data_IF_896051704500
#
_entry.id   IF_896051704500
#
_cell.length_a   1.000
_cell.length_b   1.000
_cell.length_c   1.000
_cell.angle_alpha   90.00
_cell.angle_beta   90.00
_cell.angle_gamma   90.00
#
_symmetry.space_group_name_H-M   'P 1'
#
loop_
_entity.id
_entity.type
_entity.pdbx_description
1 polymer ?
#
# COMPACT_ATOMS: atom_id res chain seq x y z
N UNK A 1 3.81 -14.37 1.90
CA UNK A 1 3.54 -14.69 0.75
C UNK A 1 4.23 -13.52 -0.36
N UNK A 2 4.33 -12.09 -0.07
CA UNK A 2 5.37 -11.35 -0.29
C UNK A 2 6.26 -11.66 -1.09
N UNK A 3 7.37 -12.09 -0.04
CA UNK A 3 8.38 -12.69 -0.21
C UNK A 3 8.66 -14.08 -1.43
N UNK A 4 7.54 -14.73 -1.27
CA UNK A 4 7.02 -15.81 -2.76
C UNK A 4 7.15 -15.20 -4.18
N UNK A 5 6.59 -13.71 -3.84
CA UNK A 5 5.73 -13.73 -5.22
C UNK A 5 6.93 -12.33 -5.83
N UNK A 6 7.67 -11.77 -5.08
CA UNK A 6 9.08 -11.21 -5.19
C UNK A 6 10.31 -11.75 -5.92
N UNK A 7 10.79 -12.76 -5.87
CA UNK A 7 11.34 -13.89 -5.82
C UNK A 7 10.69 -14.34 -7.56
N UNK A 8 9.30 -15.09 -7.58
CA UNK A 8 9.49 -15.68 -8.48
C UNK A 8 9.12 -14.50 -9.33
N UNK A 9 8.49 -13.41 -9.48
CA UNK A 9 8.27 -12.21 -10.50
C UNK A 9 8.82 -10.90 -9.84
N UNK A 10 10.13 -10.87 -10.21
CA UNK A 10 10.70 -9.58 -10.13
C UNK A 10 10.62 -8.83 -10.64
N UNK A 11 10.28 -8.73 -11.82
CA UNK A 11 9.77 -7.73 -12.50
C UNK A 11 8.58 -7.10 -13.04
N UNK A 12 7.46 -7.17 -11.77
CA UNK A 12 6.34 -6.99 -11.58
C UNK A 12 6.55 -5.34 -11.41
N UNK A 13 5.83 -5.16 -12.82
CA UNK A 13 5.53 -3.20 -12.30
C UNK A 13 4.65 -2.52 -11.02
N UNK A 14 3.70 -3.47 -11.32
CA UNK A 14 2.25 -2.96 -10.34
C UNK A 14 1.94 -4.52 -9.50
N UNK A 15 1.94 -4.75 -8.33
CA UNK A 15 1.73 -5.25 -7.05
C UNK A 15 0.64 -4.82 -6.03
N UNK A 16 -0.35 -5.61 -6.22
CA UNK A 16 -1.61 -5.41 -4.96
C UNK A 16 -1.59 -6.31 -4.11
N UNK A 17 -1.03 -5.89 -2.65
CA UNK A 17 -1.39 -7.22 -2.01
C UNK A 17 -2.74 -6.85 -1.30
N UNK A 18 -3.39 -7.75 -1.34
CA UNK A 18 -4.58 -8.38 -0.37
C UNK A 18 -4.57 -8.95 0.71
N UNK A 19 -4.24 -8.45 1.59
CA UNK A 19 -4.27 -8.94 3.05
C UNK A 19 -5.84 -8.99 3.62
N UNK A 20 -6.53 -10.31 3.22
CA UNK A 20 -7.84 -11.07 3.20
C UNK A 20 -7.69 -12.08 4.39
N UNK A 21 -7.98 -11.41 5.91
CA UNK A 21 -7.76 -12.26 6.84
C UNK A 21 -8.87 -13.33 6.87
N UNK A 22 -7.92 -14.66 7.03
CA UNK A 22 -8.38 -15.86 6.95
C UNK A 22 -8.42 -16.11 8.76
N UNK A 23 -8.94 -15.55 9.58
CA UNK A 23 -9.25 -16.19 10.65
C UNK A 23 -8.50 -16.51 11.76
N UNK A 24 -7.70 -15.45 12.26
CA UNK A 24 -6.82 -15.50 13.35
C UNK A 24 -6.24 -13.54 14.10
N UNK A 25 -7.25 -13.44 15.11
CA UNK A 25 -7.04 -12.10 15.20
C UNK A 25 -5.59 -11.16 15.19
N UNK A 26 -4.97 -11.61 15.11
CA UNK A 26 -3.43 -10.66 15.33
C UNK A 26 -3.61 -10.41 14.03
N UNK A 27 -3.16 -8.19 14.68
CA UNK A 27 -3.52 -7.18 13.63
C UNK A 27 -2.07 -7.47 12.91
N UNK A 28 -1.80 -7.36 11.68
CA UNK A 28 -0.56 -7.71 11.12
C UNK A 28 -0.29 -6.19 10.92
N UNK A 29 1.06 -5.89 12.33
CA UNK A 29 1.33 -4.85 12.23
C UNK A 29 2.37 -3.75 11.46
N UNK A 30 1.65 -2.85 11.02
CA UNK A 30 2.13 -1.96 9.79
C UNK A 30 3.47 -1.11 10.45
N UNK A 31 4.56 -1.60 10.45
CA UNK A 31 5.64 -1.71 10.64
C UNK A 31 6.93 -0.96 9.67
N UNK A 32 7.44 0.74 10.10
CA UNK A 32 8.49 1.11 9.22
C UNK A 32 9.33 -0.11 8.65
N UNK A 33 9.84 -0.95 10.03
CA UNK A 33 11.28 -2.07 9.59
C UNK A 33 10.21 -3.40 10.00
N UNK A 34 8.94 -3.22 9.07
CA UNK A 34 8.35 -4.44 9.39
C UNK A 34 8.79 -5.62 7.85
N UNK A 35 8.09 -7.08 7.97
CA UNK A 35 8.23 -7.80 7.03
C UNK A 35 7.52 -7.47 5.49
N UNK A 36 6.71 -6.26 5.66
CA UNK A 36 6.09 -5.89 4.41
C UNK A 36 7.14 -4.95 3.49
N UNK A 37 7.83 -4.08 4.05
CA UNK A 37 9.14 -3.28 3.63
C UNK A 37 10.32 -4.35 2.95
N UNK A 38 10.52 -5.23 3.88
CA UNK A 38 11.59 -6.02 3.15
C UNK A 38 11.23 -6.91 2.17
N UNK A 39 9.66 -7.13 1.90
CA UNK A 39 9.25 -7.90 0.58
C UNK A 39 9.36 -6.94 -0.64
N UNK A 40 8.79 -6.09 -0.41
CA UNK A 40 8.76 -4.80 -1.40
C UNK A 40 10.17 -4.49 -2.02
N UNK A 41 11.14 -4.33 -0.69
CA UNK A 41 12.58 -4.36 -1.43
C UNK A 41 12.96 -5.32 -2.13
N UNK A 42 12.49 -6.49 -2.26
CA UNK A 42 12.79 -7.53 -3.21
C UNK A 42 12.98 -7.18 -4.48
N UNK A 43 11.85 -6.63 -5.03
CA UNK A 43 11.36 -5.97 -5.93
C UNK A 43 12.01 -5.26 -6.89
N UNK A 44 12.42 -5.74 -7.91
CA UNK A 44 13.39 -5.00 -9.22
C UNK A 44 12.94 -3.90 -9.96
N UNK A 45 11.76 -4.11 -10.53
CA UNK A 45 10.74 -2.78 -11.57
C UNK A 45 9.59 -2.55 -10.46
N UNK A 46 9.49 -2.82 -9.16
CA UNK A 46 7.85 -2.24 -8.60
C UNK A 46 8.27 -0.58 -8.80
N UNK A 47 7.43 -0.46 -9.98
CA UNK A 47 6.73 1.08 -9.97
C UNK A 47 5.69 0.95 -9.20
N UNK A 48 4.76 0.46 -8.83
CA UNK A 48 3.37 0.47 -8.10
C UNK A 48 3.05 -0.49 -7.32
N UNK A 49 2.52 -0.27 -6.01
CA UNK A 49 2.33 -0.75 -4.52
C UNK A 49 0.82 -0.53 -3.94
N UNK A 50 0.45 -1.46 -3.50
CA UNK A 50 -1.15 -1.16 -3.50
C UNK A 50 -1.51 -2.26 -2.19
N UNK A 51 -1.78 -1.56 -1.08
CA UNK A 51 -1.90 -2.38 0.41
C UNK A 51 -3.51 -2.83 0.85
N UNK A 52 -3.82 -3.44 1.24
CA UNK A 52 -5.42 -3.77 1.40
C UNK A 52 -5.31 -4.02 2.68
N UNK A 53 -5.94 -3.19 3.61
CA UNK A 53 -6.14 -3.44 4.82
C UNK A 53 -7.02 -4.58 4.85
N UNK A 54 -7.08 -5.71 6.05
CA UNK A 54 -8.43 -6.35 6.19
C UNK A 54 -9.04 -5.35 7.08
N UNK A 55 -10.70 -5.50 6.70
CA UNK A 55 -11.63 -4.12 7.03
C UNK A 55 -12.07 -3.74 8.71
N UNK A 56 -11.49 -4.38 9.60
CA UNK A 56 -11.70 -4.88 10.94
C UNK A 56 -10.79 -4.07 11.59
N UNK A 57 -9.58 -3.50 10.92
CA UNK A 57 -8.33 -2.72 11.65
C UNK A 57 -8.76 -0.96 11.19
N UNK A 58 -9.87 -1.15 9.80
CA UNK A 58 -9.87 0.37 9.41
C UNK A 58 -10.52 1.26 10.36
N UNK A 59 -11.53 1.24 11.07
CA UNK A 59 -12.51 1.68 12.07
C UNK A 59 -11.68 2.55 12.70
N UNK A 60 -10.09 2.11 12.90
CA UNK A 60 -9.54 3.49 14.00
C UNK A 60 -7.98 4.50 13.28
N UNK A 61 -7.99 3.73 11.82
CA UNK A 61 -6.91 3.45 11.28
C UNK A 61 -6.10 4.61 10.37
N UNK A 62 -6.84 5.57 10.03
CA UNK A 62 -6.81 6.54 9.09
C UNK A 62 -6.67 8.38 9.42
N UNK A 63 -8.13 8.49 10.25
CA UNK A 63 -8.82 9.07 11.27
C UNK A 63 -8.14 9.69 12.69
N UNK A 64 -6.70 8.70 12.89
CA UNK A 64 -6.11 9.04 14.29
C UNK A 64 -5.02 9.80 13.74
N UNK A 65 -4.50 10.87 14.20
CA UNK A 65 -3.14 11.66 14.11
C UNK A 65 -2.28 10.83 13.87
N UNK A 66 -2.22 9.95 15.26
CA UNK A 66 -0.84 8.95 15.35
C UNK A 66 -0.59 8.15 14.33
N UNK A 67 -1.93 7.64 13.78
CA UNK A 67 -1.49 6.43 12.79
C UNK A 67 -1.53 7.29 11.29
N UNK A 68 -1.73 8.39 10.88
CA UNK A 68 -0.97 9.05 9.53
C UNK A 68 0.35 9.14 9.83
N UNK A 69 0.48 9.47 10.70
CA UNK A 69 2.71 9.53 11.06
C UNK A 69 3.11 8.32 10.91
N UNK A 70 2.53 7.47 10.99
CA UNK A 70 2.71 5.87 10.92
C UNK A 70 2.27 5.43 9.46
N UNK A 71 1.33 5.80 8.68
CA UNK A 71 1.36 5.42 7.65
C UNK A 71 2.47 5.96 6.44
N UNK A 72 2.38 7.37 6.90
CA UNK A 72 3.44 8.22 6.20
C UNK A 72 5.14 7.67 6.24
N UNK A 73 5.47 6.97 7.67
CA UNK A 73 6.48 6.56 7.81
C UNK A 73 6.55 5.33 7.37
N UNK A 74 5.81 4.50 6.99
CA UNK A 74 5.80 3.34 6.66
C UNK A 74 6.12 3.93 4.75
N UNK A 75 5.00 4.38 4.14
CA UNK A 75 5.61 4.56 2.88
C UNK A 75 6.79 4.97 2.05
N UNK A 76 7.26 5.99 3.18
CA UNK A 76 8.89 6.34 3.47
C UNK A 76 9.73 5.12 3.05
N UNK A 77 9.66 4.33 4.24
CA UNK A 77 10.33 2.73 4.09
C UNK A 77 10.09 2.16 2.58
N UNK A 78 9.07 2.10 2.25
CA UNK A 78 8.83 1.37 1.29
C UNK A 78 8.99 1.64 -0.05
N UNK A 79 9.13 3.13 -0.56
CA UNK A 79 10.20 3.88 -1.06
C UNK A 79 11.46 3.54 -1.08
N UNK A 80 11.74 4.04 -0.12
CA UNK A 80 13.79 3.95 0.29
C UNK A 80 13.75 2.37 -0.31
N UNK A 81 13.23 1.47 0.14
CA UNK A 81 13.16 -0.07 -0.26
C UNK A 81 13.23 -0.58 -1.45
N UNK A 82 12.61 0.30 -2.42
CA UNK A 82 12.72 0.07 -3.90
C UNK A 82 12.43 1.24 -4.37
N UNK A 83 14.03 1.53 -5.16
CA UNK A 83 13.99 3.09 -5.94
C UNK A 83 13.35 3.11 -6.96
N UNK A 84 11.98 2.06 -7.80
CA UNK A 84 12.04 2.42 -8.94
C UNK A 84 10.49 2.99 -8.40
N UNK A 85 9.63 2.46 -6.91
CA UNK A 85 8.66 2.10 -6.43
C UNK A 85 8.35 4.35 -6.19
N UNK A 86 7.53 4.63 -7.28
CA UNK A 86 6.99 6.02 -6.96
C UNK A 86 5.61 6.35 -6.60
N UNK A 87 4.70 5.54 -6.61
CA UNK A 87 3.33 5.28 -6.27
C UNK A 87 3.21 3.81 -5.14
N UNK A 88 2.95 4.64 -3.86
CA UNK A 88 1.89 3.66 -2.76
C UNK A 88 0.73 3.73 -2.83
N UNK A 89 -0.28 3.00 -2.91
CA UNK A 89 -1.66 3.03 -2.20
C UNK A 89 -2.19 2.41 -1.21
N UNK A 90 -3.17 2.77 -0.45
CA UNK A 90 -3.50 2.13 0.87
C UNK A 90 -5.19 2.37 0.69
N UNK A 91 -6.42 1.43 0.83
CA UNK A 91 -7.40 1.46 0.73
C UNK A 91 -8.27 2.55 1.83
N UNK A 92 -9.16 3.63 0.84
CA UNK A 92 -9.31 4.55 2.33
C UNK A 92 -10.43 4.12 3.03
N UNK A 93 -10.54 4.44 4.32
CA UNK A 93 -11.65 4.35 5.13
C UNK A 93 -12.99 3.91 4.78
N UNK A 94 -13.35 4.94 3.43
CA UNK A 94 -14.86 5.19 2.77
C UNK A 94 -14.91 3.65 1.82
N UNK A 95 -13.83 3.43 1.23
CA UNK A 95 -13.99 1.83 0.81
C UNK A 95 -14.32 0.71 2.04
N UNK A 96 -14.72 0.96 3.33
CA UNK A 96 -15.24 -0.13 4.05
C UNK A 96 -16.10 -1.13 4.25
N UNK A 97 -16.78 -1.21 3.25
CA UNK A 97 -17.81 -2.00 3.07
C UNK A 97 -17.99 -3.49 2.47
N UNK A 98 -16.69 -3.63 1.62
CA UNK A 98 -16.85 -5.17 1.13
C UNK A 98 -15.36 -4.85 0.47
N UNK A 99 -14.53 -6.41 0.94
CA UNK A 99 -14.09 -7.27 0.61
C UNK A 99 -13.70 -7.44 -1.19
N UNK A 100 -14.11 -6.36 -2.17
CA UNK A 100 -14.29 -6.79 -3.18
C UNK A 100 -13.64 -5.64 -3.60
N UNK A 101 -12.44 -5.51 -4.21
CA UNK A 101 -11.66 -4.44 -4.76
C UNK A 101 -12.42 -4.48 -6.57
N UNK A 102 -13.54 -3.66 -5.98
CA UNK A 102 -14.11 -3.47 -7.05
C UNK A 102 -13.97 -1.84 -7.73
N UNK A 103 -14.60 -1.97 -8.95
CA UNK A 103 -14.34 -0.45 -9.79
C UNK A 103 -14.21 0.61 -8.74
N UNK A 104 -15.43 0.91 -7.68
CA UNK A 104 -15.02 2.13 -6.67
C UNK A 104 -14.50 2.28 -5.76
N UNK A 105 -13.53 1.31 -5.59
CA UNK A 105 -12.36 1.29 -4.36
C UNK A 105 -11.91 2.77 -4.53
N UNK A 106 -11.70 3.18 -3.42
CA UNK A 106 -11.14 4.22 -3.30
C UNK A 106 -9.81 4.42 -2.42
N UNK A 107 -8.78 5.25 -3.18
CA UNK A 107 -7.48 4.41 -2.66
C UNK A 107 -7.30 5.81 -2.18
N UNK A 108 -6.40 5.75 -1.05
CA UNK A 108 -5.37 7.04 -0.57
C UNK A 108 -4.03 7.00 -1.02
N UNK A 109 -3.25 7.51 -2.07
CA UNK A 109 -2.30 7.55 -2.73
C UNK A 109 -1.31 8.39 -2.26
N UNK A 110 0.30 7.68 -2.45
CA UNK A 110 1.55 8.67 -1.74
C UNK A 110 2.01 8.28 -3.34
N UNK A 111 2.83 9.71 -3.55
CA UNK A 111 4.34 9.86 -4.29
C UNK A 111 4.96 10.38 -4.12
N UNK A 112 6.39 10.36 -4.39
CA UNK A 112 7.84 10.64 -4.15
C UNK A 112 7.50 12.06 -5.12
N UNK A 113 7.81 12.80 -4.82
CA UNK A 113 7.59 14.60 -5.39
C UNK A 113 9.47 14.31 -5.47
N UNK A 114 9.69 15.67 -6.86
CA UNK A 114 10.80 15.81 -7.44
C UNK A 114 11.74 16.03 -6.46
N UNK A 115 11.62 16.63 -5.05
CA UNK A 115 12.75 17.48 -4.14
C UNK A 115 12.58 15.90 -3.41
N UNK A 116 12.44 14.12 -3.35
CA UNK A 116 12.68 13.49 -3.06
C UNK A 116 11.57 12.78 -1.93
N UNK A 117 10.73 13.75 -1.66
CA UNK A 117 9.54 14.44 -0.32
C UNK A 117 8.45 12.90 -0.61
N UNK A 118 8.09 12.24 -0.09
CA UNK A 118 6.75 11.30 0.29
C UNK A 118 5.61 12.16 0.37
N UNK A 119 4.75 12.59 -0.28
CA UNK A 119 3.46 13.21 0.15
C UNK A 119 2.16 12.34 0.00
N UNK A 120 0.73 12.56 0.23
CA UNK A 120 -0.10 12.62 -0.09
C UNK A 120 -0.59 13.06 -1.34
N UNK A 121 -1.58 12.49 -2.24
CA UNK A 121 -1.89 12.78 -3.42
C UNK A 121 -3.57 13.19 -2.88
N UNK A 122 -4.15 14.76 -3.26
CA UNK A 122 -4.85 15.12 -3.18
C UNK A 122 -6.49 14.58 -3.73
N UNK A 123 -6.25 13.85 -4.64
CA UNK A 123 -6.74 13.13 -4.94
C UNK A 123 -7.27 11.79 -5.37
N UNK A 124 -7.85 11.39 -5.07
CA UNK A 124 -8.28 9.58 -4.22
C UNK A 124 -8.57 8.93 -5.97
N UNK A 125 -8.12 8.09 -5.95
CA UNK A 125 -7.83 6.87 -6.83
C UNK A 125 -8.35 5.81 -6.90
N UNK A 126 -9.52 5.83 -8.42
CA UNK A 126 -10.22 4.14 -7.86
C UNK A 126 -8.78 2.60 -8.74
N UNK A 127 -9.11 1.90 -8.07
CA UNK A 127 -8.15 0.65 -8.69
C UNK A 127 -8.66 0.42 -10.01
N UNK A 128 -9.57 1.11 -10.71
CA UNK A 128 -9.56 0.84 -11.96
C UNK A 128 -8.79 2.11 -13.00
N UNK A 129 -8.88 3.30 -11.98
CA UNK A 129 -8.16 4.39 -12.63
C UNK A 129 -7.00 4.32 -12.87
N UNK A 130 -6.29 3.83 -11.77
CA UNK A 130 -4.68 2.95 -11.12
C UNK A 130 -3.91 1.83 -12.50
N UNK A 131 -5.13 1.54 -12.89
CA UNK A 131 -4.36 0.13 -14.02
C UNK A 131 -4.28 1.08 -15.50
N UNK A 132 -4.53 2.49 -15.42
CA UNK A 132 -4.36 3.28 -16.65
C UNK A 132 -3.21 4.46 -16.61
N UNK A 133 -2.17 3.92 -15.19
CA UNK A 133 -1.42 5.34 -14.90
C UNK A 133 0.20 4.69 -15.11
N UNK A 134 0.22 3.86 -16.31
CA UNK A 134 1.60 3.45 -17.08
C UNK A 134 2.05 4.74 -17.98
#
# INVERSE_FOLDING_TARGET
>A
MGDLVAREFPSIKHFTFLDRYLGEDTPLSIQPDGVLVDAVGRFTHLETFIYAFPTNQIQSSFSSPPLIGLVHQVVRALMDASPHLHQVAFMSERANTKVDLGRDTELVTYTRHADGDVREKDDLLSLESWKYLS
#
